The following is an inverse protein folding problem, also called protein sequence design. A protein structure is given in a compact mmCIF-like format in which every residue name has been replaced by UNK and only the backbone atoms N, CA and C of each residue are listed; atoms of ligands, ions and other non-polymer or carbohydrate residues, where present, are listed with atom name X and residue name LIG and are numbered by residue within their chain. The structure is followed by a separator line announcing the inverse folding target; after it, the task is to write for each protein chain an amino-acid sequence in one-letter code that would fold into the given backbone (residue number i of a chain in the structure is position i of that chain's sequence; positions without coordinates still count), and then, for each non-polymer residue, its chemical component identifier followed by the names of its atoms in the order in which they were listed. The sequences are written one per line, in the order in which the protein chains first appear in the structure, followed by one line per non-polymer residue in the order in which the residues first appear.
data_IF_373820488472
#
_entry.id   IF_373820488472
#
_cell.length_a   1.000
_cell.length_b   1.000
_cell.length_c   1.000
_cell.angle_alpha   90.00
_cell.angle_beta   90.00
_cell.angle_gamma   90.00
#
_symmetry.space_group_name_H-M   'P 1'
#
loop_
_entity.id
_entity.type
_entity.pdbx_description
1 polymer ?
#
# COMPACT_ATOMS: atom_id res chain seq x y z
N UNK A 1 -16.59 -6.87 2.35
CA UNK A 1 -15.91 -6.68 2.46
C UNK A 1 -14.47 -6.94 2.19
N UNK A 2 -13.30 -6.19 2.60
CA UNK A 2 -11.95 -6.77 1.89
C UNK A 2 -11.30 -7.20 3.57
N UNK A 3 -10.19 -8.67 3.25
CA UNK A 3 -9.44 -9.07 4.17
C UNK A 3 -8.16 -8.25 3.77
N UNK A 4 -7.64 -8.30 4.81
CA UNK A 4 -5.60 -7.79 4.42
C UNK A 4 -5.16 -8.40 5.25
N UNK A 5 -4.04 -8.84 4.25
CA UNK A 5 -3.20 -10.03 4.57
C UNK A 5 -1.82 -9.76 4.73
N UNK A 6 -0.92 -10.03 5.43
CA UNK A 6 0.60 -10.48 5.01
C UNK A 6 0.73 -10.87 3.99
N UNK A 7 1.65 -10.75 3.00
CA UNK A 7 1.47 -11.95 1.45
C UNK A 7 3.05 -11.79 1.23
N UNK A 8 3.20 -13.08 0.44
CA UNK A 8 4.62 -12.54 -0.96
C UNK A 8 3.85 -12.25 -2.13
N UNK A 9 5.28 -12.03 -3.15
CA UNK A 9 4.77 -12.04 -4.16
C UNK A 9 4.28 -13.55 -5.16
N UNK A 10 4.28 -14.31 -4.04
CA UNK A 10 3.76 -15.38 -4.55
C UNK A 10 2.31 -16.26 -4.31
N UNK A 11 1.53 -14.93 -3.48
CA UNK A 11 0.29 -14.55 -2.76
C UNK A 11 0.28 -15.78 -1.92
N UNK A 12 1.56 -16.54 -1.33
CA UNK A 12 1.57 -16.98 -0.10
C UNK A 12 0.88 -16.02 1.70
N UNK A 13 -0.26 -16.39 1.98
CA UNK A 13 -0.63 -15.32 2.63
C UNK A 13 0.01 -15.99 4.70
N UNK A 14 0.48 -15.15 5.29
CA UNK A 14 0.83 -14.78 6.66
C UNK A 14 -0.29 -14.18 7.29
N UNK A 15 -0.10 -13.41 8.46
CA UNK A 15 -1.06 -12.90 9.62
C UNK A 15 -2.03 -12.60 8.82
N UNK A 16 -3.71 -12.45 9.41
CA UNK A 16 -4.34 -11.35 8.84
C UNK A 16 -4.49 -10.24 9.67
N UNK A 17 -4.27 -8.92 9.26
CA UNK A 17 -4.44 -7.17 9.84
C UNK A 17 -5.76 -7.04 10.15
N UNK A 18 -6.67 -7.37 9.23
CA UNK A 18 -7.86 -6.55 9.62
C UNK A 18 -8.97 -6.74 8.73
N UNK A 19 -10.26 -6.13 8.38
CA UNK A 19 -11.12 -6.15 7.64
C UNK A 19 -11.23 -4.53 7.15
N UNK A 20 -11.58 -4.22 6.12
CA UNK A 20 -11.99 -3.04 5.39
C UNK A 20 -13.78 -2.89 5.00
N UNK A 21 -14.33 -2.44 5.54
CA UNK A 21 -15.81 -2.35 5.16
C UNK A 21 -15.83 -2.03 3.63
N UNK A 22 -16.33 -2.89 2.96
CA UNK A 22 -16.85 -2.70 1.83
C UNK A 22 -18.69 -1.61 1.38
N UNK A 23 -18.47 -0.75 2.44
CA UNK A 23 -19.77 0.01 2.48
C UNK A 23 -19.74 1.07 1.17
N UNK A 24 -20.90 1.34 0.80
CA UNK A 24 -21.15 2.67 0.04
C UNK A 24 -20.29 2.66 -1.47
N UNK A 25 -19.70 1.94 -1.72
CA UNK A 25 -19.26 2.17 -3.36
C UNK A 25 -19.66 0.92 -4.01
N UNK A 26 -20.35 1.28 -4.91
CA UNK A 26 -20.69 0.34 -6.09
C UNK A 26 -19.81 0.51 -7.42
N UNK A 27 -19.00 0.26 -7.94
CA UNK A 27 -19.00 0.19 -9.48
C UNK A 27 -19.95 0.89 -10.24
N UNK A 28 -20.02 1.94 -11.37
CA UNK A 28 -20.86 2.44 -11.86
C UNK A 28 -20.75 1.45 -13.30
N UNK A 29 -21.92 0.81 -13.64
CA UNK A 29 -22.69 -0.41 -14.08
C UNK A 29 -23.92 0.14 -15.32
N UNK A 30 -23.33 0.18 -16.55
CA UNK A 30 -24.65 0.35 -17.70
C UNK A 30 -25.04 -0.85 -17.68
N UNK A 31 -26.52 -0.89 -18.26
CA UNK A 31 -26.98 -2.31 -18.78
C UNK A 31 -28.39 -1.16 -19.60
N UNK A 32 -28.83 -2.45 -20.66
CA UNK A 32 -29.52 -1.74 -21.94
C UNK A 32 -29.14 -1.93 -23.00
N UNK A 33 -29.83 -1.97 -23.84
CA UNK A 33 -29.71 -1.97 -25.29
C UNK A 33 -28.61 -0.91 -25.82
N UNK A 34 -28.73 0.32 -25.22
CA UNK A 34 -27.74 1.60 -25.41
C UNK A 34 -26.57 1.44 -24.81
N UNK A 35 -26.55 0.77 -23.93
CA UNK A 35 -25.12 0.53 -22.85
C UNK A 35 -23.54 0.57 -24.17
N UNK A 36 -23.70 -0.52 -25.12
CA UNK A 36 -22.78 -0.38 -26.08
C UNK A 36 -22.16 0.84 -26.65
N UNK A 37 -23.36 2.01 -26.74
CA UNK A 37 -22.82 3.35 -27.71
C UNK A 37 -22.55 3.90 -26.72
N UNK A 38 -22.77 3.84 -25.56
CA UNK A 38 -22.74 4.91 -24.49
C UNK A 38 -20.89 4.64 -24.32
N UNK A 39 -20.63 6.22 -24.16
CA UNK A 39 -18.64 6.57 -23.91
C UNK A 39 -18.69 6.06 -22.60
N UNK A 40 -17.75 5.41 -21.79
CA UNK A 40 -17.51 5.36 -20.62
C UNK A 40 -15.89 5.79 -20.40
N UNK A 41 -15.32 6.22 -19.73
CA UNK A 41 -13.81 6.54 -19.24
C UNK A 41 -14.35 7.32 -17.76
N UNK A 42 -12.59 6.66 -17.45
CA UNK A 42 -12.10 7.20 -15.64
C UNK A 42 -11.87 8.40 -15.61
N UNK A 43 -11.95 8.93 -14.65
CA UNK A 43 -11.71 9.58 -13.99
C UNK A 43 -11.25 9.96 -12.73
N UNK A 44 -10.34 10.96 -11.72
CA UNK A 44 -9.86 10.67 -10.81
C UNK A 44 -11.32 11.14 -9.63
N UNK A 45 -11.82 9.82 -8.79
CA UNK A 45 -12.67 9.68 -7.90
C UNK A 45 -13.69 9.14 -8.84
N UNK A 46 -14.11 8.61 -10.01
CA UNK A 46 -15.29 8.94 -10.74
C UNK A 46 -15.25 8.08 -12.01
N UNK A 47 -16.35 8.53 -12.89
CA UNK A 47 -16.40 8.17 -14.36
C UNK A 47 -17.37 9.03 -15.07
N UNK A 48 -17.04 9.58 -16.47
CA UNK A 48 -17.59 9.95 -17.37
C UNK A 48 -17.97 8.71 -18.16
N UNK A 49 -19.70 9.71 -18.59
CA UNK A 49 -20.28 8.94 -18.98
C UNK A 49 -20.80 9.57 -20.49
N UNK A 50 -21.07 9.39 -21.37
CA UNK A 50 -21.39 10.50 -22.26
C UNK A 50 -22.32 9.92 -23.50
N UNK A 51 -22.96 10.06 -24.42
CA UNK A 51 -23.93 9.80 -25.86
C UNK A 51 -23.61 11.02 -26.21
N UNK A 52 -23.27 10.80 -27.37
CA UNK A 52 -23.28 12.24 -28.83
C UNK A 52 -24.02 11.50 -29.54
N UNK A 53 -24.96 12.48 -30.27
CA UNK A 53 -25.59 11.93 -31.41
C UNK A 53 -26.28 10.90 -30.81
N UNK A 54 -27.06 10.91 -30.33
CA UNK A 54 -28.07 9.83 -29.78
C UNK A 54 -28.92 9.49 -31.11
N UNK A 55 -29.95 8.02 -30.83
CA UNK A 55 -30.45 7.59 -32.18
C UNK A 55 -31.81 7.72 -31.24
N UNK A 56 -33.27 7.33 -32.19
CA UNK A 56 -34.05 7.21 -31.21
C UNK A 56 -34.43 5.44 -30.80
N UNK A 57 -35.30 5.68 -29.72
CA UNK A 57 -35.89 4.69 -28.92
C UNK A 57 -34.88 3.79 -27.79
N UNK A 58 -33.65 4.26 -27.34
CA UNK A 58 -32.70 4.33 -26.39
C UNK A 58 -33.11 3.95 -25.72
N UNK A 59 -32.68 3.63 -24.62
CA UNK A 59 -32.78 2.99 -23.53
C UNK A 59 -31.45 2.51 -22.38
N UNK A 60 -30.97 2.61 -21.63
CA UNK A 60 -30.03 2.54 -20.32
C UNK A 60 -30.42 3.25 -19.00
N UNK A 61 -29.45 2.06 -18.48
CA UNK A 61 -29.51 1.92 -16.86
C UNK A 61 -28.24 2.22 -16.60
N UNK A 62 -28.04 3.04 -15.64
CA UNK A 62 -26.82 3.05 -14.95
C UNK A 62 -26.70 3.50 -13.64
N UNK A 63 -26.01 2.34 -12.80
CA UNK A 63 -26.23 1.50 -11.73
C UNK A 63 -24.86 1.90 -10.72
N UNK A 64 -25.45 2.91 -9.84
CA UNK A 64 -24.19 3.15 -8.61
C UNK A 64 -24.72 3.11 -7.68
N UNK A 65 -23.69 3.71 -6.56
CA UNK A 65 -24.18 4.12 -5.48
C UNK A 65 -23.47 5.53 -4.71
N UNK A 66 -24.52 5.68 -3.76
CA UNK A 66 -23.97 7.21 -3.41
C UNK A 66 -23.63 7.05 -1.84
N UNK A 67 -23.18 8.09 -0.92
CA UNK A 67 -23.49 9.74 -1.53
C UNK A 67 -22.35 9.88 -2.81
N UNK A 68 -23.38 10.99 -3.59
CA UNK A 68 -22.45 10.93 -5.02
C UNK A 68 -22.99 12.35 -5.44
N UNK A 69 -22.12 12.70 -6.43
CA UNK A 69 -21.87 14.16 -6.95
C UNK A 69 -22.31 13.42 -8.59
N UNK A 70 -22.86 14.09 -9.25
CA UNK A 70 -22.98 14.15 -10.71
C UNK A 70 -23.33 15.36 -11.34
N UNK A 71 -22.39 16.10 -11.92
CA UNK A 71 -21.99 16.98 -13.22
C UNK A 71 -22.11 16.92 -14.54
N UNK A 72 -23.36 17.65 -14.86
CA UNK A 72 -23.76 17.49 -16.25
C UNK A 72 -22.75 18.85 -16.95
N UNK A 73 -22.15 18.38 -17.73
CA UNK A 73 -21.12 18.89 -18.63
C UNK A 73 -21.84 19.27 -20.10
N UNK A 74 -22.75 18.48 -20.54
CA UNK A 74 -23.18 19.35 -21.97
C UNK A 74 -24.64 18.60 -22.06
N UNK A 75 -25.41 19.29 -22.23
CA UNK A 75 -26.78 18.49 -22.66
C UNK A 75 -27.46 19.27 -23.63
N UNK A 76 -28.06 18.74 -24.62
CA UNK A 76 -29.03 19.00 -25.68
C UNK A 76 -29.71 17.39 -26.41
N UNK A 77 -30.95 17.51 -26.14
CA UNK A 77 -31.96 16.63 -26.17
C UNK A 77 -33.51 16.81 -26.80
N UNK A 78 -34.31 16.52 -27.38
CA UNK A 78 -35.50 16.77 -27.65
C UNK A 78 -36.07 17.05 -26.16
N UNK A 79 -37.04 18.33 -26.04
CA UNK A 79 -37.52 18.58 -24.84
C UNK A 79 -38.41 17.85 -24.06
N UNK A 80 -38.76 17.36 -22.95
CA UNK A 80 -39.87 16.73 -22.82
C UNK A 80 -40.03 15.20 -23.11
N UNK A 81 -39.38 14.73 -24.30
CA UNK A 81 -39.68 13.69 -24.65
C UNK A 81 -38.13 12.62 -24.54
N UNK A 82 -37.19 13.12 -24.88
CA UNK A 82 -35.80 12.57 -24.42
C UNK A 82 -35.17 12.88 -22.97
N UNK A 83 -35.11 11.94 -22.12
CA UNK A 83 -34.90 11.96 -20.52
C UNK A 83 -33.92 11.52 -19.71
N UNK A 84 -33.36 12.06 -19.58
CA UNK A 84 -32.40 11.99 -18.39
C UNK A 84 -32.42 11.83 -17.34
N UNK A 85 -32.59 10.70 -16.23
CA UNK A 85 -32.97 11.22 -14.83
C UNK A 85 -31.83 10.83 -13.99
N UNK A 86 -31.81 11.84 -13.24
CA UNK A 86 -30.83 11.94 -12.48
C UNK A 86 -31.03 11.33 -10.63
N UNK A 87 -31.24 10.36 -10.10
CA UNK A 87 -32.07 10.54 -9.43
C UNK A 87 -33.69 10.83 -9.07
N UNK A 88 -34.11 12.13 -8.07
CA UNK A 88 -35.19 13.20 -7.99
C UNK A 88 -35.44 13.54 -9.30
N UNK A 89 -34.34 13.99 -10.36
CA UNK A 89 -33.75 15.16 -11.38
C UNK A 89 -34.01 14.51 -12.55
N UNK A 90 -34.97 15.05 -13.20
CA UNK A 90 -34.93 14.97 -14.94
C UNK A 90 -34.68 15.85 -15.78
N UNK A 91 -34.01 15.81 -16.70
CA UNK A 91 -33.26 16.81 -17.98
C UNK A 91 -33.69 16.91 -19.30
N UNK A 92 -34.21 17.24 -20.01
CA UNK A 92 -33.87 17.33 -21.27
C UNK A 92 -34.31 18.63 -22.07
N UNK A 93 -34.02 18.82 -23.30
CA UNK A 93 -33.98 20.00 -23.94
C UNK A 93 -32.41 20.55 -23.67
N UNK A 94 -32.94 21.92 -23.46
CA UNK A 94 -31.36 22.70 -23.17
C UNK A 94 -30.73 23.37 -21.96
N UNK A 95 -30.90 22.37 -20.90
CA UNK A 95 -30.87 23.19 -20.00
C UNK A 95 -29.63 23.92 -19.49
N UNK A 96 -29.23 25.17 -18.44
CA UNK A 96 -28.14 25.59 -17.77
C UNK A 96 -27.44 24.81 -18.05
N UNK A 97 -26.43 24.60 -18.27
CA UNK A 97 -24.92 24.06 -18.30
C UNK A 97 -23.84 24.57 -17.20
N UNK A 98 -22.98 24.46 -16.60
CA UNK A 98 -22.75 23.34 -15.76
C UNK A 98 -24.04 22.88 -14.78
N UNK A 99 -25.05 21.84 -14.79
CA UNK A 99 -25.83 21.55 -13.67
C UNK A 99 -25.27 20.31 -12.47
N UNK A 100 -25.61 20.27 -11.62
CA UNK A 100 -24.92 19.73 -10.53
C UNK A 100 -26.06 18.69 -9.50
N UNK A 101 -25.93 17.58 -9.08
CA UNK A 101 -27.31 16.64 -8.48
C UNK A 101 -26.13 16.06 -7.68
N UNK A 102 -26.62 16.21 -6.18
CA UNK A 102 -26.02 15.37 -5.10
C UNK A 102 -27.16 14.22 -5.05
N UNK A 103 -26.61 13.60 -5.02
CA UNK A 103 -27.08 11.76 -4.56
C UNK A 103 -26.72 11.69 -3.62
N UNK A 104 -28.00 10.91 -2.40
CA UNK A 104 -27.91 10.59 -1.20
C UNK A 104 -27.02 9.04 -0.93
N UNK A 105 -26.85 8.35 0.05
CA UNK A 105 -26.50 7.28 0.54
C UNK A 105 -27.47 6.29 0.25
N UNK A 106 -26.54 4.96 -0.36
CA UNK A 106 -27.25 4.02 -1.05
C UNK A 106 -27.26 3.64 -2.50
N UNK A 107 -28.03 2.26 -3.15
CA UNK A 107 -28.06 2.22 -4.40
C UNK A 107 -28.93 3.05 -5.19
N UNK A 108 -28.22 3.84 -6.30
CA UNK A 108 -28.29 4.79 -7.36
C UNK A 108 -29.04 4.53 -8.85
N UNK A 109 -29.87 4.97 -9.45
CA UNK A 109 -30.55 4.34 -10.53
C UNK A 109 -29.94 5.71 -11.28
N UNK A 110 -29.49 5.85 -12.17
CA UNK A 110 -29.34 6.96 -13.87
C UNK A 110 -29.94 6.36 -14.98
N UNK A 111 -31.12 6.72 -15.57
CA UNK A 111 -31.64 6.44 -17.07
C UNK A 111 -31.58 7.17 -18.35
N UNK A 112 -31.59 6.91 -18.98
CA UNK A 112 -31.34 6.97 -20.60
C UNK A 112 -33.10 6.52 -21.43
N UNK A 113 -33.43 7.41 -21.64
CA UNK A 113 -34.74 7.38 -22.79
C UNK A 113 -34.32 8.02 -23.93
N UNK A 114 -34.83 7.94 -25.06
CA UNK A 114 -35.50 8.74 -26.09
C UNK A 114 -36.30 8.22 -26.51
N UNK A 115 -37.35 8.94 -27.00
CA UNK A 115 -38.79 8.18 -28.22
C UNK A 115 -38.28 7.92 -29.73
N UNK A 116 -39.29 7.76 -30.34
CA UNK A 116 -39.49 7.42 -31.86
C UNK A 116 -39.01 8.52 -32.91
N UNK A 117 -38.57 9.69 -32.29
CA UNK A 117 -38.61 10.71 -33.39
C UNK A 117 -37.63 11.74 -32.90
N UNK A 118 -36.85 13.18 -33.68
CA UNK A 118 -35.99 14.11 -33.41
C UNK A 118 -35.20 14.23 -32.21
N UNK A 119 -33.65 13.72 -32.71
CA UNK A 119 -32.66 13.45 -31.91
C UNK A 119 -31.91 15.30 -31.93
N UNK A 120 -31.04 15.12 -30.31
CA UNK A 120 -30.13 16.03 -30.64
C UNK A 120 -28.60 16.35 -30.32
N UNK A 121 -28.13 16.66 -29.77
CA UNK A 121 -26.59 16.26 -29.83
C UNK A 121 -26.40 15.80 -28.70
N UNK A 122 -26.99 15.43 -27.92
CA UNK A 122 -26.42 14.54 -26.69
C UNK A 122 -26.25 14.66 -25.30
N UNK A 123 -26.01 14.22 -24.68
CA UNK A 123 -25.67 14.58 -22.81
C UNK A 123 -24.22 13.98 -22.33
N UNK A 124 -23.46 14.43 -21.82
CA UNK A 124 -22.53 14.06 -20.99
C UNK A 124 -22.82 14.62 -19.47
N UNK A 125 -21.94 13.71 -18.54
CA UNK A 125 -21.76 13.87 -17.45
C UNK A 125 -20.88 13.44 -16.67
N UNK A 126 -19.98 13.44 -15.48
CA UNK A 126 -19.29 13.29 -14.28
C UNK A 126 -20.04 12.56 -13.33
N UNK A 127 -19.30 11.47 -12.74
CA UNK A 127 -20.15 10.72 -11.77
C UNK A 127 -19.18 10.72 -10.80
N UNK A 128 -18.87 11.39 -9.75
CA UNK A 128 -18.25 11.19 -8.63
C UNK A 128 -18.52 10.42 -6.97
N UNK A 129 -18.24 9.51 -6.75
CA UNK A 129 -19.30 8.38 -5.69
C UNK A 129 -17.98 8.75 -4.68
N UNK A 130 -18.52 9.06 -3.55
CA UNK A 130 -17.93 8.93 -1.97
C UNK A 130 -17.73 7.13 -2.03
N UNK A 131 -16.14 7.42 -0.84
CA UNK A 131 -15.92 5.87 -0.66
C UNK A 131 -15.15 4.63 -1.70
N UNK A 132 -14.86 5.44 -3.14
CA UNK A 132 -13.69 5.01 -4.15
C UNK A 132 -12.53 4.24 -3.24
N UNK A 133 -12.70 5.31 -2.52
CA UNK A 133 -10.72 4.61 -1.76
C UNK A 133 -11.69 4.45 0.22
N UNK A 134 -11.06 3.39 0.37
CA UNK A 134 -11.22 3.00 1.42
C UNK A 134 -9.47 3.04 2.44
N UNK A 135 -9.27 3.44 3.12
CA UNK A 135 -8.08 3.45 4.34
C UNK A 135 -8.57 2.44 5.19
N UNK A 136 -6.96 1.83 5.27
CA UNK A 136 -6.74 0.52 6.12
C UNK A 136 -5.25 0.92 7.00
N UNK A 137 -5.79 1.36 8.41
CA UNK A 137 -4.53 1.62 9.05
C UNK A 137 -3.79 -0.01 9.49
N UNK A 138 -2.95 0.05 9.36
CA UNK A 138 -1.82 -1.15 9.52
C UNK A 138 -0.73 -0.61 10.93
N UNK A 139 -1.18 -1.47 11.98
CA UNK A 139 -0.65 -1.74 13.42
C UNK A 139 0.89 -1.61 13.15
N UNK A 140 1.66 -1.34 13.75
CA UNK A 140 2.63 -1.18 13.95
C UNK A 140 3.39 -2.72 14.54
N UNK A 141 3.53 -3.97 13.51
CA UNK A 141 4.02 -5.52 13.36
C UNK A 141 4.68 -5.60 12.90
N UNK A 142 5.97 -6.83 13.58
CA UNK A 142 7.10 -7.54 12.23
C UNK A 142 6.74 -7.94 11.38
N UNK A 143 6.99 -7.03 9.80
CA UNK A 143 6.83 -7.87 8.75
C UNK A 143 6.94 -8.91 8.56
N UNK A 144 5.60 -9.91 8.24
CA UNK A 144 5.46 -11.14 8.07
C UNK A 144 6.02 -11.92 6.49
N UNK A 145 6.04 -10.44 5.61
CA UNK A 145 6.39 -10.71 4.40
C UNK A 145 6.82 -9.12 3.22
N UNK A 146 7.09 -9.65 2.29
CA UNK A 146 7.61 -8.77 1.56
C UNK A 146 6.41 -7.25 1.07
N UNK A 147 5.45 -7.78 1.27
CA UNK A 147 3.57 -7.04 1.43
C UNK A 147 2.79 -7.15 2.01
N UNK A 148 1.75 -6.24 1.01
CA UNK A 148 0.30 -6.48 1.60
C UNK A 148 -0.74 -7.41 0.52
N UNK A 149 -1.65 -8.09 1.17
CA UNK A 149 -2.32 -8.88 -0.23
C UNK A 149 -4.11 -8.16 0.69
N UNK A 150 -4.93 -7.61 -0.27
CA UNK A 150 -5.86 -7.30 -0.16
C UNK A 150 -7.06 -7.99 -1.27
N UNK A 151 -7.83 -8.48 -0.53
CA UNK A 151 -8.87 -9.77 -1.04
C UNK A 151 -10.36 -9.60 -0.87
N UNK A 152 -11.08 -9.46 -1.72
CA UNK A 152 -12.76 -9.83 -1.45
C UNK A 152 -12.96 -10.47 -0.79
N UNK A 153 -14.03 -10.36 0.19
CA UNK A 153 -14.94 -11.38 0.81
C UNK A 153 -16.20 -10.90 1.16
N UNK A 154 -17.46 -11.62 1.19
CA UNK A 154 -18.06 -11.96 1.61
C UNK A 154 -18.58 -13.24 2.72
N UNK A 155 -18.53 -12.80 3.93
CA UNK A 155 -18.71 -13.23 5.12
C UNK A 155 -17.92 -13.92 5.28
N UNK A 156 -17.95 -15.37 5.54
CA UNK A 156 -16.39 -16.26 5.64
C UNK A 156 -15.76 -16.48 4.45
N UNK A 157 -16.58 -16.26 3.13
CA UNK A 157 -16.04 -16.71 2.21
C UNK A 157 -15.13 -15.70 1.58
N UNK A 158 -13.93 -16.12 0.29
CA UNK A 158 -13.20 -15.06 0.25
C UNK A 158 -12.57 -15.34 -1.51
N UNK A 159 -12.64 -14.97 -2.11
CA UNK A 159 -12.39 -15.00 -3.88
C UNK A 159 -10.80 -14.55 -3.68
N UNK A 160 -10.03 -15.42 -3.85
CA UNK A 160 -8.77 -15.50 -3.87
C UNK A 160 -7.90 -14.74 -4.97
N UNK A 161 -8.80 -15.31 -5.90
CA UNK A 161 -8.26 -15.09 -7.68
C UNK A 161 -8.53 -13.37 -7.78
N UNK A 162 -9.42 -12.42 -7.04
CA UNK A 162 -8.97 -11.20 -7.72
C UNK A 162 -8.07 -10.52 -6.14
N UNK A 163 -7.66 -10.99 -5.50
CA UNK A 163 -6.32 -10.65 -4.78
C UNK A 163 -5.78 -9.22 -5.16
N UNK A 164 -5.16 -8.60 -4.84
CA UNK A 164 -4.56 -7.49 -5.34
C UNK A 164 -3.32 -7.41 -4.55
N UNK A 165 -1.72 -7.74 -4.83
CA UNK A 165 -0.84 -7.49 -4.03
C UNK A 165 0.13 -6.31 -3.98
N UNK A 166 0.57 -5.79 -2.93
CA UNK A 166 1.48 -4.34 -3.24
C UNK A 166 2.72 -5.07 -2.25
N UNK A 167 3.52 -4.81 -3.14
CA UNK A 167 4.86 -4.88 -1.97
C UNK A 167 4.95 -3.68 -0.86
N UNK A 168 5.24 -3.79 -0.17
CA UNK A 168 5.62 -2.40 1.17
C UNK A 168 6.91 -2.36 1.14
N UNK A 169 7.59 -1.76 0.87
CA UNK A 169 9.22 -1.16 1.08
C UNK A 169 9.10 -0.04 1.90
N UNK A 170 9.71 -1.16 3.38
CA UNK A 170 9.78 -0.11 4.57
C UNK A 170 11.33 0.32 3.90
N UNK A 171 12.16 -0.36 2.92
CA UNK A 171 13.31 0.14 2.82
C UNK A 171 13.66 0.23 1.13
N UNK A 172 14.02 1.22 0.20
CA UNK A 172 14.58 1.04 -0.44
C UNK A 172 16.15 1.02 -0.71
N UNK A 173 17.01 0.85 -1.93
CA UNK A 173 17.68 0.46 -1.69
C UNK A 173 19.20 1.25 -1.53
N UNK A 174 18.66 2.60 -1.26
CA UNK A 174 19.81 3.64 -0.70
C UNK A 174 19.40 3.96 0.56
N UNK A 175 19.02 2.90 1.92
CA UNK A 175 18.75 3.06 2.94
C UNK A 175 19.77 2.36 3.46
N UNK A 176 20.36 2.40 4.74
CA UNK A 176 21.13 1.79 5.53
C UNK A 176 20.00 0.49 6.02
N UNK A 177 20.55 -0.74 6.49
CA UNK A 177 20.02 -2.22 6.89
C UNK A 177 18.49 -1.95 8.04
N UNK A 178 17.82 -2.60 7.71
CA UNK A 178 16.83 -1.90 8.48
C UNK A 178 17.11 -2.83 9.47
N UNK A 179 16.69 -2.13 11.27
CA UNK A 179 16.28 -2.81 12.42
C UNK A 179 16.25 -3.87 12.88
N UNK A 180 14.98 -4.81 11.88
CA UNK A 180 14.59 -5.64 11.39
C UNK A 180 15.59 -6.83 10.91
N UNK A 181 16.46 -6.55 10.56
CA UNK A 181 17.85 -7.19 10.01
C UNK A 181 18.93 -7.32 11.16
N UNK A 182 18.24 -6.50 12.02
CA UNK A 182 19.71 -7.11 13.21
C UNK A 182 20.00 -8.10 13.73
N UNK A 183 21.42 -8.32 13.96
CA UNK A 183 21.88 -10.08 14.01
C UNK A 183 21.39 -10.68 14.92
N UNK A 184 20.95 -11.85 14.80
CA UNK A 184 20.22 -12.61 15.44
C UNK A 184 20.53 -13.14 16.87
N UNK A 185 22.36 -12.85 16.91
CA UNK A 185 23.16 -12.98 19.05
C UNK A 185 24.68 -12.87 18.61
N UNK A 186 25.06 -12.44 19.01
CA UNK A 186 26.67 -12.74 19.27
C UNK A 186 26.87 -13.13 20.38
N UNK A 187 28.12 -13.82 20.38
CA UNK A 187 28.87 -14.76 21.45
C UNK A 187 30.10 -14.02 21.15
N UNK A 188 30.50 -13.51 22.75
CA UNK A 188 32.18 -13.20 22.67
C UNK A 188 33.03 -13.85 23.25
N UNK A 189 34.46 -14.13 22.88
CA UNK A 189 35.15 -14.83 24.35
C UNK A 189 36.46 -13.96 24.15
N UNK A 190 36.20 -13.52 25.94
CA UNK A 190 38.06 -12.76 25.99
C UNK A 190 39.16 -13.64 25.89
N UNK A 191 40.47 -13.56 25.65
CA UNK A 191 41.45 -13.88 25.06
C UNK A 191 42.54 -13.44 26.11
N UNK A 192 42.19 -12.17 26.92
CA UNK A 192 43.40 -10.94 27.50
C UNK A 192 42.83 -10.78 28.76
N UNK A 193 42.89 -11.63 29.27
CA UNK A 193 43.00 -11.28 31.23
C UNK A 193 43.49 -10.27 31.78
N UNK A 194 44.07 -9.74 31.03
CA UNK A 194 44.26 -8.46 31.90
C UNK A 194 42.88 -7.16 31.92
N UNK A 195 43.00 -6.49 33.31
CA UNK A 195 41.67 -5.60 33.98
C UNK A 195 41.69 -4.35 32.89
N UNK A 196 40.69 -4.17 32.31
CA UNK A 196 40.32 -2.85 31.56
C UNK A 196 40.46 -3.30 29.86
N UNK A 197 41.08 -3.93 29.96
CA UNK A 197 41.12 -5.02 28.36
C UNK A 197 40.82 -5.95 27.68
N UNK A 198 40.50 -5.74 26.73
CA UNK A 198 39.73 -6.86 25.99
C UNK A 198 40.68 -7.42 24.24
N UNK A 199 40.61 -8.76 24.43
CA UNK A 199 40.93 -9.01 23.23
C UNK A 199 40.00 -10.07 22.84
N UNK A 200 39.62 -10.43 21.30
CA UNK A 200 39.14 -12.50 21.29
C UNK A 200 38.33 -12.18 19.92
N UNK A 201 37.51 -12.90 19.91
CA UNK A 201 36.65 -13.14 18.51
C UNK A 201 34.99 -12.90 19.57
N UNK A 202 34.62 -12.48 18.88
CA UNK A 202 33.14 -12.26 18.39
C UNK A 202 32.32 -13.03 17.48
N UNK A 203 31.78 -13.69 17.79
CA UNK A 203 30.39 -14.38 16.44
C UNK A 203 29.55 -13.85 17.07
N UNK A 204 29.16 -13.65 15.61
CA UNK A 204 27.90 -12.83 15.26
C UNK A 204 26.99 -13.76 14.11
N UNK A 205 25.71 -13.93 14.59
CA UNK A 205 24.87 -14.77 14.23
C UNK A 205 24.01 -13.90 13.12
N UNK A 206 23.72 -13.99 11.94
CA UNK A 206 22.83 -12.91 11.21
C UNK A 206 21.74 -13.34 11.27
N UNK A 207 20.61 -11.95 11.11
CA UNK A 207 19.36 -12.17 10.89
C UNK A 207 18.66 -13.02 9.89
N UNK A 208 17.91 -13.83 10.54
CA UNK A 208 16.97 -14.98 9.19
C UNK A 208 16.52 -14.18 8.39
N UNK A 209 16.58 -14.53 6.91
CA UNK A 209 15.62 -14.04 5.77
C UNK A 209 15.84 -12.53 5.50
N UNK A 210 16.83 -11.82 5.42
CA UNK A 210 17.67 -10.42 5.34
C UNK A 210 17.84 -10.96 3.46
N UNK A 211 17.37 -10.40 2.25
CA UNK A 211 17.43 -10.24 0.99
C UNK A 211 18.68 -10.12 0.79
N UNK A 212 19.59 -10.89 -0.25
CA UNK A 212 20.68 -10.46 -0.47
C UNK A 212 21.01 -9.44 -1.06
N UNK A 213 22.46 -8.75 -0.52
CA UNK A 213 22.75 -7.50 -0.60
C UNK A 213 22.07 -6.56 0.25
N UNK A 214 20.98 -6.80 1.08
CA UNK A 214 20.84 -5.73 2.01
C UNK A 214 21.61 -5.39 3.18
N UNK A 215 22.62 -6.68 3.54
CA UNK A 215 23.65 -6.44 4.64
C UNK A 215 24.95 -6.71 3.47
N UNK A 216 26.12 -5.73 3.85
CA UNK A 216 27.03 -6.17 2.92
C UNK A 216 28.61 -6.62 4.32
N UNK A 217 27.97 -5.96 5.19
CA UNK A 217 29.44 -6.12 6.15
C UNK A 217 28.76 -5.92 7.65
N UNK A 218 29.32 -6.59 8.78
CA UNK A 218 29.10 -6.35 9.87
C UNK A 218 29.93 -5.60 11.02
N UNK A 219 29.92 -4.06 12.15
CA UNK A 219 30.40 -3.79 12.48
C UNK A 219 30.21 -3.74 14.41
N UNK A 220 31.55 -4.15 14.65
CA UNK A 220 31.37 -3.78 16.29
C UNK A 220 32.07 -2.95 16.72
N UNK A 221 31.11 -2.79 18.07
CA UNK A 221 31.22 -0.98 18.37
C UNK A 221 31.34 -1.18 20.00
N UNK A 222 31.98 -0.46 20.97
CA UNK A 222 31.36 -0.28 22.12
C UNK A 222 29.85 0.14 22.71
N UNK A 223 29.53 0.17 23.36
CA UNK A 223 28.49 0.64 23.94
C UNK A 223 28.13 0.82 25.26
N UNK A 224 27.31 1.73 25.94
CA UNK A 224 26.98 2.43 27.40
C UNK A 224 25.96 1.11 27.96
N UNK A 225 25.71 1.16 29.32
CA UNK A 225 24.72 0.54 29.58
C UNK A 225 23.05 0.33 28.94
N UNK A 226 22.83 1.85 28.61
CA UNK A 226 21.42 1.85 27.32
C UNK A 226 21.60 1.41 25.90
N UNK A 227 22.89 1.03 25.96
CA UNK A 227 22.86 0.28 24.24
C UNK A 227 23.18 1.44 23.33
N UNK A 228 24.05 2.60 23.65
CA UNK A 228 24.15 3.51 22.99
C UNK A 228 25.71 3.55 22.41
N UNK A 229 26.15 3.34 20.69
CA UNK A 229 27.64 3.35 20.78
C UNK A 229 28.80 4.23 21.55
N UNK A 230 29.46 3.70 21.80
CA UNK A 230 30.99 4.85 22.39
C UNK A 230 32.05 4.49 21.46
N UNK A 231 32.69 5.61 21.19
CA UNK A 231 33.61 6.33 20.23
C UNK A 231 33.35 6.48 18.68
N UNK A 232 34.12 7.01 18.38
CA UNK A 232 34.30 7.21 16.93
C UNK A 232 34.41 5.71 15.80
N UNK A 233 35.46 5.02 16.28
CA UNK A 233 35.87 4.27 15.39
C UNK A 233 35.26 2.45 15.64
N UNK A 234 35.23 1.54 15.00
CA UNK A 234 35.04 0.31 14.94
C UNK A 234 35.85 -0.24 15.97
N UNK A 235 35.17 -1.25 16.78
CA UNK A 235 36.50 -2.35 17.63
C UNK A 235 36.72 -3.70 15.90
N UNK A 236 37.95 -3.32 15.42
CA UNK A 236 38.18 -3.90 14.44
C UNK A 236 38.08 -3.87 13.15
N UNK A 237 38.33 -4.78 12.25
CA UNK A 237 37.50 -4.72 10.99
C UNK A 237 35.86 -5.07 10.64
N UNK A 238 35.46 -4.18 9.33
CA UNK A 238 34.04 -4.81 9.53
C UNK A 238 34.21 -5.69 8.98
N UNK A 239 33.46 -7.03 9.03
CA UNK A 239 33.52 -8.15 8.99
C UNK A 239 32.11 -8.23 7.73
N UNK A 240 32.66 -9.15 6.35
CA UNK A 240 31.58 -9.23 5.20
C UNK A 240 31.05 -9.83 5.42
N UNK A 241 29.41 -9.60 5.03
CA UNK A 241 28.23 -10.53 5.26
C UNK A 241 28.08 -11.27 4.27
N UNK A 242 29.47 -13.03 4.32
CA UNK A 242 29.60 -13.75 2.93
C UNK A 242 27.94 -14.54 2.82
N UNK A 243 27.17 -14.88 3.69
CA UNK A 243 25.50 -15.70 3.67
C UNK A 243 26.43 -16.61 4.55
N UNK A 244 27.33 -16.90 5.40
CA UNK A 244 27.32 -17.81 6.43
C UNK A 244 26.43 -17.41 7.50
N UNK A 245 26.10 -18.72 8.07
CA UNK A 245 25.78 -19.03 8.80
C UNK A 245 25.72 -18.37 10.81
N UNK A 246 27.70 -17.76 10.96
CA UNK A 246 28.32 -17.53 11.41
C UNK A 246 29.58 -16.43 11.06
N UNK A 247 29.91 -15.25 11.69
CA UNK A 247 30.58 -14.29 11.13
C UNK A 247 31.27 -13.59 12.06
N UNK A 248 33.11 -14.33 12.34
CA UNK A 248 33.66 -13.87 13.23
C UNK A 248 34.34 -12.35 13.17
N UNK A 249 34.82 -11.80 14.00
CA UNK A 249 35.06 -10.54 14.46
C UNK A 249 35.89 -10.56 15.11
N UNK A 250 37.63 -10.17 14.69
CA UNK A 250 38.67 -10.58 15.83
C UNK A 250 38.65 -8.93 16.15
N UNK A 251 39.30 -8.67 17.48
CA UNK A 251 39.09 -7.92 18.45
C UNK A 251 40.33 -8.10 19.03
N UNK A 252 41.54 -7.29 18.45
CA UNK A 252 42.70 -6.55 19.03
C UNK A 252 42.68 -5.94 20.53
N UNK A 253 43.94 -6.30 21.52
CA UNK A 253 43.63 -6.08 22.50
C UNK A 253 43.30 -4.43 22.72
N UNK A 254 42.33 -3.91 22.88
CA UNK A 254 41.27 -2.82 23.19
C UNK A 254 41.09 -2.51 24.32
N UNK A 255 41.97 -1.51 24.95
CA UNK A 255 41.44 -0.65 26.74
C UNK A 255 39.54 0.00 26.27
N UNK A 256 38.77 -0.72 27.65
CA UNK A 256 37.71 -0.35 27.48
C UNK A 256 37.22 1.54 27.83
N UNK A 257 36.64 1.98 26.99
CA UNK A 257 36.51 3.39 27.22
C UNK A 257 35.26 3.70 28.08
N UNK A 258 35.74 4.69 28.85
CA UNK A 258 34.90 4.98 29.74
C UNK A 258 33.42 4.88 29.75
N UNK A 259 32.78 4.39 30.45
CA UNK A 259 31.26 3.98 30.52
C UNK A 259 30.79 2.91 29.26
N UNK A 260 31.96 2.27 29.00
CA UNK A 260 31.46 1.05 28.66
C UNK A 260 31.29 -0.57 29.21
N UNK A 261 30.43 -0.92 28.95
CA UNK A 261 29.74 -1.78 29.66
C UNK A 261 29.16 -3.25 28.45
N UNK A 262 29.33 -2.57 27.30
CA UNK A 262 28.33 -3.89 26.51
C UNK A 262 29.05 -3.71 25.13
N UNK A 263 29.34 -5.11 24.41
CA UNK A 263 29.42 -4.77 23.18
C UNK A 263 28.15 -4.74 22.36
N UNK A 264 28.55 -3.76 21.16
CA UNK A 264 27.54 -4.06 20.48
C UNK A 264 27.70 -4.21 18.13
N UNK A 265 26.86 -4.79 17.86
CA UNK A 265 27.16 -4.86 16.88
C UNK A 265 26.13 -4.39 15.73
N UNK A 266 25.98 -3.74 14.54
CA UNK A 266 25.39 -3.33 13.83
C UNK A 266 25.53 -3.78 12.59
N UNK A 267 24.75 -4.08 11.18
CA UNK A 267 24.03 -4.38 10.38
C UNK A 267 24.79 -3.27 9.43
N UNK A 268 25.39 -3.06 8.45
CA UNK A 268 25.68 -2.46 7.22
C UNK A 268 25.60 -2.73 5.60
N UNK A 269 25.83 -1.86 5.20
CA UNK A 269 25.64 -1.36 3.35
C UNK A 269 26.43 0.00 3.22
N UNK A 270 26.58 -0.41 2.08
CA UNK A 270 27.01 1.02 1.08
C UNK A 270 26.37 2.43 1.38
N UNK A 271 25.20 2.35 2.14
CA UNK A 271 24.61 3.54 2.57
C UNK A 271 24.25 3.52 3.55
N UNK A 272 24.97 2.84 5.06
CA UNK A 272 25.34 3.15 6.35
C UNK A 272 25.09 1.87 7.16
N UNK A 273 24.88 2.10 8.61
CA UNK A 273 24.75 1.18 9.26
C UNK A 273 23.58 1.71 9.68
N UNK A 274 23.09 0.30 9.91
CA UNK A 274 21.44 -0.05 10.93
C UNK A 274 21.38 1.07 12.40
N UNK A 275 20.49 1.20 12.28
CA UNK A 275 20.10 1.63 14.34
C UNK A 275 19.33 0.45 14.97
N UNK A 276 19.63 -0.89 14.48
CA UNK A 276 19.36 -2.25 15.08
C UNK A 276 20.34 -2.51 15.74
N UNK A 277 20.99 -3.19 16.62
CA UNK A 277 22.06 -3.96 17.02
C UNK A 277 21.44 -4.87 18.12
N UNK A 278 22.33 -5.60 18.56
CA UNK A 278 22.38 -7.05 19.62
C UNK A 278 23.38 -6.35 20.77
N UNK A 279 23.67 -6.90 21.87
CA UNK A 279 24.30 -6.63 22.90
C UNK A 279 25.07 -8.25 23.61
N UNK A 280 26.19 -8.12 23.93
CA UNK A 280 26.69 -9.02 24.76
C UNK A 280 26.65 -8.73 26.45
#
# INVERSE_FOLDING_TARGET
HYNVYWSSASHMRGQHLGSIPASGYMMPKCTGPTCSQINVSAIDGGRVFSRDDYEDNENAIIKASGPATIKVTRFETESYYDVLRLGSQSLSGVPPIPTKVELPEGPLTITWFSDDSIHGGGWAFELSQMGATAEFQVKATVPQGPGLEVVPAYGKNELLEAGVFVEVADYDSKMPPSPGFAPASLNFVDLDNSTGVIAGVVEVIPAHGAPAGTITYYQLDFADAAGKPLGAAPLGPRAEANGSRSVPIRVAATRLPPGASKLMVRAGNSFGLSSGWVCA
#
